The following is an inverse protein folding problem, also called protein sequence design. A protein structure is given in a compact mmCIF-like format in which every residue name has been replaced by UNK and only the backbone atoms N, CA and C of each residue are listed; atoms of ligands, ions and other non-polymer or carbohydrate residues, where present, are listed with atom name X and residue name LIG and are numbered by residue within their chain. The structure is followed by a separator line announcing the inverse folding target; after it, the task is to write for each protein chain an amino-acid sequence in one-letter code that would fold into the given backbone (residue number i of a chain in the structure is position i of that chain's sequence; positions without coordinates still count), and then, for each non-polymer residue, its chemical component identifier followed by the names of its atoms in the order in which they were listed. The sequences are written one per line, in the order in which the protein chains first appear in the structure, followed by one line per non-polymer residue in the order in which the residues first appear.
data_IF_434456173009
#
_entry.id   IF_434456173009
#
_cell.length_a   1.000
_cell.length_b   1.000
_cell.length_c   1.000
_cell.angle_alpha   90.00
_cell.angle_beta   90.00
_cell.angle_gamma   90.00
#
_symmetry.space_group_name_H-M   'P 1'
#
loop_
_entity.id
_entity.type
_entity.pdbx_description
1 polymer ?
#
# COMPACT_ATOMS: atom_id res chain seq x y z
N UNK A 1 11.84 -15.11 7.82
CA UNK A 1 12.17 -15.63 9.14
C UNK A 1 11.95 -14.67 10.21
N UNK A 2 12.08 -15.07 11.47
CA UNK A 2 11.79 -13.82 12.04
C UNK A 2 13.41 -12.86 12.54
N UNK A 3 12.74 -11.30 12.95
CA UNK A 3 13.70 -11.15 12.67
C UNK A 3 14.23 -10.86 14.30
N UNK A 4 15.75 -10.81 14.47
CA UNK A 4 16.48 -11.41 15.74
C UNK A 4 16.29 -10.41 16.57
N UNK A 5 15.17 -9.62 17.40
CA UNK A 5 15.13 -8.56 18.20
C UNK A 5 15.21 -9.51 19.66
N UNK A 6 16.54 -9.79 19.88
CA UNK A 6 16.65 -11.12 21.26
C UNK A 6 16.02 -9.81 22.36
N UNK A 7 15.37 -8.72 22.21
CA UNK A 7 15.24 -7.74 23.41
C UNK A 7 14.16 -7.15 23.83
N UNK A 8 13.23 -7.54 22.15
CA UNK A 8 11.81 -7.05 22.37
C UNK A 8 11.16 -8.49 22.44
N UNK A 9 9.32 -7.66 23.06
CA UNK A 9 8.44 -9.04 22.53
C UNK A 9 7.83 -9.22 21.31
N UNK A 10 8.32 -7.99 20.46
CA UNK A 10 7.63 -7.95 19.00
C UNK A 10 8.39 -8.70 17.75
N UNK A 11 7.69 -9.72 17.68
CA UNK A 11 8.38 -10.59 16.34
C UNK A 11 8.00 -10.04 14.84
N UNK A 12 8.75 -9.35 14.50
CA UNK A 12 9.00 -8.88 12.76
C UNK A 12 9.63 -10.28 12.06
N UNK A 13 8.70 -9.98 10.77
CA UNK A 13 8.92 -10.89 9.92
C UNK A 13 9.43 -10.77 9.04
N UNK A 14 10.77 -11.10 8.23
CA UNK A 14 11.61 -10.64 7.45
C UNK A 14 11.80 -11.77 5.91
N UNK A 15 11.96 -11.44 4.92
CA UNK A 15 12.58 -12.56 3.75
C UNK A 15 14.09 -13.19 4.22
N UNK A 16 14.03 -14.21 3.60
CA UNK A 16 15.10 -15.04 4.13
C UNK A 16 16.62 -14.99 3.16
N UNK A 17 15.75 -14.46 1.96
CA UNK A 17 16.69 -14.49 1.25
C UNK A 17 16.30 -13.00 -0.04
N UNK A 18 17.18 -12.37 -0.74
CA UNK A 18 17.05 -11.22 -1.52
C UNK A 18 15.67 -12.59 -2.72
N UNK A 19 14.20 -11.80 -2.68
CA UNK A 19 13.54 -12.63 -3.31
C UNK A 19 13.87 -12.26 -4.86
N UNK A 20 13.90 -13.83 -5.40
CA UNK A 20 14.21 -13.11 -7.22
C UNK A 20 12.80 -12.39 -7.69
N UNK A 21 12.73 -11.71 -8.96
CA UNK A 21 12.04 -10.26 -9.20
C UNK A 21 10.78 -11.69 -9.59
N UNK A 22 9.78 -10.89 -9.33
CA UNK A 22 8.18 -11.25 -9.59
C UNK A 22 7.34 -10.38 -9.56
N UNK A 23 6.59 -10.82 -10.86
CA UNK A 23 5.31 -9.84 -10.92
C UNK A 23 4.37 -9.90 -9.70
N UNK A 24 4.33 -10.88 -9.21
CA UNK A 24 3.18 -10.80 -8.11
C UNK A 24 3.74 -10.32 -6.74
N UNK A 25 4.64 -9.44 -6.79
CA UNK A 25 5.73 -8.87 -5.95
C UNK A 25 5.96 -7.99 -6.03
N UNK A 26 6.02 -6.43 -5.18
CA UNK A 26 6.43 -5.53 -5.43
C UNK A 26 7.84 -5.02 -5.34
N UNK A 27 8.77 -4.50 -6.78
CA UNK A 27 9.78 -5.03 -6.93
C UNK A 27 10.60 -3.78 -5.63
N UNK A 28 10.26 -2.91 -5.09
CA UNK A 28 10.80 -2.25 -3.58
C UNK A 28 10.69 -3.20 -2.62
N UNK A 29 9.92 -4.18 -2.12
CA UNK A 29 9.25 -4.66 -1.02
C UNK A 29 10.81 -6.05 -0.92
N UNK A 30 11.65 -6.41 -2.39
CA UNK A 30 12.52 -7.19 -2.45
C UNK A 30 14.01 -6.73 -2.13
N UNK A 31 14.22 -5.34 -2.40
CA UNK A 31 15.84 -4.86 -1.79
C UNK A 31 15.79 -4.27 -0.39
N UNK A 32 16.35 -4.34 0.37
CA UNK A 32 16.86 -3.19 1.44
C UNK A 32 17.66 -2.31 1.27
N UNK A 33 17.67 -0.89 1.56
CA UNK A 33 18.32 0.18 1.94
C UNK A 33 19.07 -0.03 2.52
N UNK A 34 20.68 0.15 1.99
CA UNK A 34 21.32 0.43 3.15
C UNK A 34 22.28 1.56 3.01
N UNK A 35 23.01 2.28 3.91
CA UNK A 35 23.89 3.40 3.87
C UNK A 35 24.50 3.96 4.99
N UNK A 36 24.68 4.93 5.06
CA UNK A 36 25.71 5.90 6.09
C UNK A 36 24.86 7.04 6.04
N UNK A 37 25.09 7.79 7.92
CA UNK A 37 24.16 8.60 8.04
C UNK A 37 24.31 9.29 9.57
N UNK A 38 24.09 10.55 9.57
CA UNK A 38 24.14 10.70 11.04
C UNK A 38 22.78 11.04 11.49
N UNK A 39 23.13 10.14 12.71
CA UNK A 39 22.12 9.97 13.84
C UNK A 39 22.14 10.91 15.26
N UNK A 40 21.05 11.89 14.81
CA UNK A 40 21.24 12.96 16.14
C UNK A 40 20.10 12.49 17.27
N UNK A 41 20.46 12.11 18.34
CA UNK A 41 20.05 11.95 19.54
C UNK A 41 19.09 12.64 20.11
N UNK A 42 17.42 12.16 20.27
CA UNK A 42 16.95 13.58 20.80
C UNK A 42 16.39 13.24 22.24
N UNK A 43 16.08 12.47 22.39
CA UNK A 43 15.62 11.24 23.78
C UNK A 43 15.80 10.15 23.80
N UNK A 44 16.12 9.79 25.19
CA UNK A 44 16.01 8.26 25.42
C UNK A 44 15.32 7.91 27.00
N UNK A 45 14.11 7.79 26.61
CA UNK A 45 13.04 7.22 27.84
C UNK A 45 12.49 5.93 27.65
N UNK A 46 11.92 5.55 28.71
CA UNK A 46 11.16 4.06 29.05
C UNK A 46 9.97 4.06 28.88
N UNK A 47 9.64 3.17 28.01
CA UNK A 47 8.07 2.84 27.84
C UNK A 47 7.71 2.07 28.77
N UNK A 48 6.53 1.35 28.12
CA UNK A 48 5.79 0.39 29.28
C UNK A 48 6.81 -0.72 29.60
N UNK A 49 6.96 -1.20 30.76
CA UNK A 49 7.61 -2.18 31.53
C UNK A 49 9.46 -2.06 31.45
N UNK A 50 9.72 -1.30 32.11
CA UNK A 50 10.97 -0.87 31.77
C UNK A 50 12.17 -0.85 30.74
N UNK A 51 11.81 -0.98 29.67
CA UNK A 51 12.36 -0.73 28.61
C UNK A 51 12.65 0.56 28.07
N UNK A 52 13.99 0.79 27.08
CA UNK A 52 14.74 1.79 26.70
C UNK A 52 13.81 1.92 25.39
N UNK A 53 13.28 3.11 25.21
CA UNK A 53 12.99 3.77 23.54
C UNK A 53 14.20 4.66 23.20
N UNK A 54 14.46 4.96 22.17
CA UNK A 54 15.17 5.99 22.09
C UNK A 54 14.65 6.79 20.53
N UNK A 55 13.99 8.36 20.34
CA UNK A 55 14.02 9.30 20.25
C UNK A 55 14.90 10.19 18.58
N UNK A 56 15.18 10.23 17.66
CA UNK A 56 16.36 10.46 16.81
C UNK A 56 15.97 10.85 15.26
N UNK A 57 16.75 11.51 14.55
CA UNK A 57 16.86 11.91 13.60
C UNK A 57 17.97 11.46 12.96
N UNK A 58 17.71 10.79 11.44
CA UNK A 58 18.71 10.13 10.99
C UNK A 58 18.85 11.26 9.32
N UNK A 59 20.11 11.59 9.57
CA UNK A 59 20.27 12.30 8.12
C UNK A 59 21.23 11.95 7.13
N UNK A 60 20.46 11.87 6.10
CA UNK A 60 21.22 10.81 4.90
C UNK A 60 21.28 11.71 3.99
N UNK A 61 22.12 11.56 2.56
CA UNK A 61 21.57 11.90 1.15
C UNK A 61 20.85 10.67 0.40
N UNK A 62 20.74 9.44 1.16
CA UNK A 62 19.93 7.70 0.61
C UNK A 62 18.49 8.30 1.28
N UNK A 63 18.00 7.79 0.46
CA UNK A 63 16.97 7.36 0.87
C UNK A 63 16.36 6.59 2.11
N UNK A 64 15.25 7.44 2.97
CA UNK A 64 15.22 6.28 3.95
C UNK A 64 14.11 5.47 4.08
N UNK A 65 13.77 3.99 3.52
CA UNK A 65 12.74 3.26 3.20
C UNK A 65 12.03 3.94 1.93
N UNK A 66 10.99 2.75 1.96
CA UNK A 66 9.91 3.06 1.07
C UNK A 66 8.67 3.00 1.63
N UNK A 67 8.42 3.31 2.94
CA UNK A 67 7.15 3.25 4.08
C UNK A 67 7.33 3.37 5.35
N UNK A 68 6.18 4.17 5.87
CA UNK A 68 6.92 4.07 7.18
C UNK A 68 6.30 2.90 8.33
N UNK A 69 6.38 1.67 7.77
CA UNK A 69 6.10 0.02 7.95
C UNK A 69 7.33 -0.50 8.20
N UNK A 70 8.12 -0.04 7.52
CA UNK A 70 9.74 -0.12 7.86
C UNK A 70 10.30 -0.41 8.47
N UNK A 71 11.14 -0.78 8.91
CA UNK A 71 12.51 -1.40 10.35
C UNK A 71 13.41 -0.51 9.70
N UNK A 72 14.00 0.31 10.44
CA UNK A 72 15.35 1.04 10.27
C UNK A 72 16.16 0.46 11.40
N UNK A 73 17.15 -0.14 11.11
CA UNK A 73 18.02 -1.08 11.67
C UNK A 73 19.58 0.31 11.67
N UNK A 74 20.17 0.64 12.74
CA UNK A 74 21.04 1.33 13.31
C UNK A 74 21.86 0.83 14.25
N UNK A 75 22.99 0.74 13.69
CA UNK A 75 23.82 0.43 13.48
C UNK A 75 24.60 1.36 15.18
N UNK A 76 24.37 1.67 16.11
CA UNK A 76 24.93 2.74 17.14
C UNK A 76 26.16 3.02 17.66
N UNK A 77 27.10 3.89 17.15
CA UNK A 77 28.73 3.47 17.87
C UNK A 77 27.96 4.23 18.88
N UNK A 78 28.57 3.20 20.40
CA UNK A 78 28.47 3.50 21.64
C UNK A 78 30.35 3.30 22.01
N UNK A 79 30.41 4.06 23.17
CA UNK A 79 32.16 3.56 23.59
C UNK A 79 31.76 1.92 23.86
N UNK A 80 33.14 1.12 23.65
CA UNK A 80 33.60 0.34 23.97
C UNK A 80 32.55 -1.08 22.82
N UNK A 81 31.41 -0.69 22.08
CA UNK A 81 30.34 -0.91 21.56
C UNK A 81 29.57 -0.52 20.81
N UNK A 82 28.64 -1.98 19.18
CA UNK A 82 28.68 -1.11 18.56
C UNK A 82 26.52 -2.11 19.08
N UNK A 83 26.08 -0.28 19.25
CA UNK A 83 24.60 -1.64 19.98
C UNK A 83 23.93 -0.98 18.21
N UNK A 84 22.94 -2.30 18.15
CA UNK A 84 22.00 -2.69 17.15
C UNK A 84 20.78 -1.89 17.83
N UNK A 85 19.99 -0.53 17.27
CA UNK A 85 18.86 -0.32 17.86
C UNK A 85 17.73 -0.15 16.46
N UNK A 86 16.52 -1.12 16.77
CA UNK A 86 15.48 -1.11 15.88
C UNK A 86 14.30 -0.36 16.09
N UNK A 87 14.04 0.25 14.78
CA UNK A 87 13.08 1.66 14.73
C UNK A 87 12.00 1.78 13.68
N UNK A 88 11.18 2.26 14.30
CA UNK A 88 10.05 2.83 13.09
C UNK A 88 10.11 3.92 12.74
N UNK A 89 10.24 4.47 11.40
CA UNK A 89 10.03 5.69 10.65
C UNK A 89 8.93 6.14 11.07
N UNK A 90 8.92 7.83 11.45
CA UNK A 90 7.94 8.88 11.90
C UNK A 90 7.74 9.72 10.52
N UNK A 91 6.68 9.50 10.11
CA UNK A 91 6.66 10.31 8.92
C UNK A 91 5.71 11.74 9.17
N UNK A 92 5.97 12.21 10.17
CA UNK A 92 5.27 13.37 10.55
C UNK A 92 5.57 14.14 9.65
N UNK A 93 4.90 15.20 9.25
CA UNK A 93 5.16 16.32 8.24
C UNK A 93 6.24 17.22 8.97
N UNK A 94 6.69 17.76 8.30
CA UNK A 94 7.81 19.00 8.52
C UNK A 94 9.06 18.66 8.61
N UNK A 95 10.10 17.65 8.18
CA UNK A 95 11.26 17.02 8.15
C UNK A 95 12.03 17.57 6.45
N UNK A 96 13.33 17.81 6.88
CA UNK A 96 13.89 18.55 5.22
C UNK A 96 14.01 17.61 4.65
N UNK A 97 14.56 17.78 3.67
CA UNK A 97 14.72 16.46 2.18
C UNK A 97 15.96 15.69 2.70
N UNK A 98 16.10 14.73 3.04
CA UNK A 98 16.95 13.63 3.61
C UNK A 98 17.14 13.70 5.01
N UNK A 99 16.16 13.98 5.60
CA UNK A 99 16.20 14.25 7.40
C UNK A 99 14.74 12.77 7.32
N UNK A 100 14.88 11.88 8.23
CA UNK A 100 13.59 10.75 8.46
C UNK A 100 14.14 10.97 10.28
N UNK A 101 12.77 11.04 10.76
CA UNK A 101 12.22 10.80 12.17
C UNK A 101 12.23 9.35 12.53
N UNK A 102 12.84 8.68 13.59
CA UNK A 102 12.65 7.25 14.29
C UNK A 102 12.09 7.57 15.43
N UNK A 103 11.77 6.59 15.81
CA UNK A 103 11.10 6.34 17.65
C UNK A 103 11.60 4.15 17.26
N UNK A 104 13.03 3.97 18.14
CA UNK A 104 12.82 2.46 18.12
C UNK A 104 11.99 1.99 19.26
N UNK A 105 11.53 0.62 18.90
CA UNK A 105 10.90 -0.15 19.59
C UNK A 105 11.82 -0.28 21.07
N UNK A 106 10.89 -0.60 21.69
CA UNK A 106 10.90 -0.89 23.44
C UNK A 106 12.56 -2.32 23.29
N UNK A 107 13.46 -1.46 23.54
CA UNK A 107 14.03 -2.52 23.88
C UNK A 107 14.86 -3.17 25.26
N UNK A 108 14.99 -4.58 25.75
CA UNK A 108 15.26 -4.68 27.23
C UNK A 108 16.85 -4.68 27.55
N UNK A 109 18.15 -3.52 27.50
CA UNK A 109 18.93 -3.71 27.62
C UNK A 109 20.04 -3.78 28.58
N UNK A 110 21.30 -4.39 28.93
CA UNK A 110 21.88 -3.95 29.92
C UNK A 110 21.88 -2.57 30.85
N UNK A 111 21.83 -2.76 32.06
CA UNK A 111 21.70 -1.31 32.79
C UNK A 111 22.64 -0.50 32.41
N UNK A 112 23.88 -1.64 32.27
CA UNK A 112 25.12 -0.34 31.58
C UNK A 112 25.13 0.79 30.15
N UNK A 113 24.21 0.01 29.72
CA UNK A 113 24.15 -0.22 28.12
C UNK A 113 22.71 1.31 28.35
N UNK A 114 22.10 1.37 28.71
CA UNK A 114 20.75 1.80 29.33
C UNK A 114 21.65 3.29 29.61
N UNK A 115 22.19 3.18 30.67
CA UNK A 115 23.29 4.24 31.20
C UNK A 115 23.68 5.09 30.19
N UNK A 116 24.67 4.48 29.07
CA UNK A 116 25.33 5.02 28.50
C UNK A 116 24.28 5.85 26.88
N UNK A 117 23.60 5.08 26.97
CA UNK A 117 22.38 5.96 26.01
C UNK A 117 22.17 6.80 26.52
N UNK A 118 22.02 7.25 27.50
CA UNK A 118 20.63 8.09 28.34
C UNK A 118 21.91 9.27 28.29
N UNK A 119 23.21 9.13 28.14
CA UNK A 119 23.93 9.53 28.03
C UNK A 119 24.32 10.50 27.13
N UNK A 120 23.70 10.02 26.19
CA UNK A 120 23.83 10.14 24.52
C UNK A 120 22.56 11.34 23.87
N UNK A 121 21.81 11.85 25.12
CA UNK A 121 20.80 12.55 24.60
C UNK A 121 21.29 13.84 24.17
N UNK A 122 21.12 14.42 23.25
CA UNK A 122 21.66 15.37 22.47
C UNK A 122 22.61 15.61 21.65
N UNK A 123 23.32 14.08 21.31
CA UNK A 123 24.55 13.82 21.14
C UNK A 123 24.30 13.44 19.35
N UNK A 124 25.21 13.66 18.65
CA UNK A 124 25.27 13.55 16.89
C UNK A 124 26.62 12.11 17.16
N UNK A 125 25.50 11.05 16.64
CA UNK A 125 27.21 10.20 15.80
C UNK A 125 26.99 9.92 13.85
N UNK A 126 28.09 10.72 13.75
CA UNK A 126 28.43 10.54 12.06
C UNK A 126 28.55 9.29 11.60
N UNK A 127 28.50 9.52 10.68
CA UNK A 127 28.93 8.05 9.47
C UNK A 127 28.25 6.81 10.44
N UNK A 128 27.09 7.25 11.19
CA UNK A 128 25.97 5.54 11.53
C UNK A 128 25.59 4.69 10.41
N UNK A 129 26.42 3.36 10.24
CA UNK A 129 25.49 2.21 9.35
C UNK A 129 24.16 2.19 9.72
N UNK A 130 23.50 2.61 8.20
CA UNK A 130 21.83 2.03 8.91
C UNK A 130 21.80 1.10 7.74
N UNK A 131 20.85 0.19 7.47
CA UNK A 131 19.52 -0.36 6.97
C UNK A 131 18.24 -0.17 7.17
N UNK A 132 17.28 0.09 6.03
CA UNK A 132 16.08 -0.18 6.54
C UNK A 132 15.67 -1.28 5.89
N UNK A 133 14.48 -1.78 6.24
CA UNK A 133 14.28 -3.61 6.33
C UNK A 133 12.81 -3.34 5.85
N UNK A 134 11.98 -4.13 4.47
CA UNK A 134 10.89 -3.78 4.25
C UNK A 134 10.20 -4.54 4.82
N UNK A 135 8.99 -4.33 5.81
CA UNK A 135 8.26 -5.17 7.23
C UNK A 135 7.33 -6.27 5.45
N UNK A 136 7.44 -7.32 5.21
CA UNK A 136 6.67 -8.59 4.43
C UNK A 136 5.09 -8.45 4.98
N UNK A 137 4.08 -8.25 4.47
CA UNK A 137 2.98 -8.67 5.57
C UNK A 137 2.12 -8.94 4.58
N UNK A 138 0.53 -9.35 5.18
CA UNK A 138 -0.06 -9.66 4.30
C UNK A 138 -1.09 -9.04 3.19
N UNK A 139 -0.78 -7.42 3.36
CA UNK A 139 -0.84 -6.32 2.26
C UNK A 139 -0.20 -7.05 1.21
N UNK A 140 1.07 -7.61 1.07
CA UNK A 140 1.88 -7.60 -0.29
C UNK A 140 0.86 -9.40 -0.71
N UNK A 141 -0.04 -9.71 -0.04
CA UNK A 141 -0.88 -10.76 -1.23
C UNK A 141 -2.19 -10.31 -1.55
N UNK A 142 -2.53 -8.80 -1.00
CA UNK A 142 -3.37 -8.02 -1.65
C UNK A 142 -3.29 -7.38 -3.22
N UNK A 143 -1.61 -7.25 -3.36
CA UNK A 143 -0.64 -7.12 -4.54
C UNK A 143 -1.16 -8.17 -5.69
N UNK A 144 -0.47 -9.34 -4.70
CA UNK A 144 -0.25 -10.22 -5.49
C UNK A 144 -1.97 -11.02 -6.02
N UNK A 145 -2.86 -10.54 -5.54
CA UNK A 145 -4.18 -10.97 -5.79
C UNK A 145 -4.63 -9.46 -6.95
N UNK A 146 -4.21 -8.35 -6.77
CA UNK A 146 -4.49 -7.28 -7.66
C UNK A 146 -3.81 -8.11 -9.12
N UNK A 147 -2.72 -8.40 -9.29
CA UNK A 147 -1.58 -8.98 -10.40
C UNK A 147 -2.72 -10.32 -10.88
N UNK A 148 -3.03 -11.33 -10.28
CA UNK A 148 -4.04 -12.28 -10.45
C UNK A 148 -5.01 -11.57 -10.77
N UNK A 149 -6.11 -10.21 -10.50
CA UNK A 149 -7.12 -9.93 -10.83
C UNK A 149 -6.90 -9.49 -12.55
N UNK A 150 -5.62 -8.59 -12.48
CA UNK A 150 -5.13 -7.90 -13.80
C UNK A 150 -5.00 -9.17 -15.15
N UNK A 151 -4.18 -10.34 -14.18
CA UNK A 151 -4.48 -11.34 -14.93
C UNK A 151 -5.57 -12.68 -16.01
N UNK A 152 -6.22 -12.16 -15.02
CA UNK A 152 -7.98 -12.47 -15.23
C UNK A 152 -8.48 -12.11 -16.18
N UNK A 153 -8.55 -10.51 -15.98
CA UNK A 153 -9.62 -9.57 -16.50
C UNK A 153 -9.64 -8.61 -17.26
N UNK A 154 -8.04 -8.35 -17.70
CA UNK A 154 -7.29 -7.28 -18.64
C UNK A 154 -6.88 -8.25 -19.77
N UNK A 155 -5.93 -9.23 -19.18
CA UNK A 155 -4.85 -9.84 -20.01
C UNK A 155 -5.68 -10.64 -21.32
N UNK A 156 -5.20 -9.67 -22.64
CA UNK A 156 -5.76 -10.67 -24.01
C UNK A 156 -4.55 -10.69 -24.64
N UNK A 157 -4.92 -11.11 -25.80
CA UNK A 157 -3.73 -11.52 -26.67
C UNK A 157 -3.48 -9.84 -27.49
N UNK A 158 -3.88 -8.97 -26.67
CA UNK A 158 -3.80 -7.40 -27.45
C UNK A 158 -2.98 -6.54 -26.07
N UNK A 159 -2.47 -7.15 -25.61
CA UNK A 159 -1.70 -6.89 -24.27
C UNK A 159 -1.05 -7.64 -23.54
N UNK A 160 0.07 -7.70 -22.21
CA UNK A 160 0.96 -8.58 -21.62
C UNK A 160 0.50 -8.26 -20.01
N UNK A 161 0.66 -9.48 -19.16
CA UNK A 161 0.56 -9.13 -17.91
C UNK A 161 0.88 -7.85 -17.16
N UNK A 162 2.56 -7.57 -17.79
CA UNK A 162 3.16 -6.66 -17.25
C UNK A 162 2.14 -5.50 -17.64
N UNK A 163 2.11 -5.33 -18.92
CA UNK A 163 1.42 -3.93 -19.56
C UNK A 163 -0.42 -3.97 -18.55
N UNK A 164 -0.87 -4.88 -18.41
CA UNK A 164 -1.99 -4.86 -17.38
C UNK A 164 -1.94 -4.06 -16.47
N UNK A 165 -0.74 -4.49 -15.67
CA UNK A 165 -0.61 -4.63 -14.26
C UNK A 165 0.06 -3.04 -14.01
N UNK A 166 1.15 -2.33 -14.82
CA UNK A 166 1.31 -1.53 -14.72
C UNK A 166 -0.17 0.01 -14.83
N UNK A 167 -0.83 -0.52 -16.24
CA UNK A 167 -1.68 0.33 -16.22
C UNK A 167 -3.12 0.25 -15.38
N UNK A 168 -3.01 -0.63 -14.69
CA UNK A 168 -3.80 -0.67 -13.12
C UNK A 168 -3.48 0.06 -11.97
N UNK A 169 -1.84 -0.13 -11.32
CA UNK A 169 -0.65 0.75 -11.01
C UNK A 169 -1.50 2.35 -10.80
N UNK A 170 -1.27 2.70 -12.16
CA UNK A 170 -1.18 4.01 -12.95
C UNK A 170 -2.84 4.44 -12.71
N UNK A 171 -3.37 4.01 -12.90
CA UNK A 171 -5.24 3.53 -12.63
C UNK A 171 -5.20 4.20 -11.01
N UNK A 172 -4.69 3.05 -10.38
CA UNK A 172 -4.68 3.64 -8.33
C UNK A 172 -4.00 4.66 -8.20
N UNK A 173 -3.18 4.99 -8.80
CA UNK A 173 -2.36 6.35 -8.41
C UNK A 173 -3.03 7.50 -8.94
N UNK A 174 -4.22 7.55 -10.11
CA UNK A 174 -4.89 8.69 -10.47
C UNK A 174 -5.48 8.86 -9.65
N UNK A 175 -6.89 7.53 -9.14
CA UNK A 175 -7.59 7.67 -7.99
C UNK A 175 -7.14 8.61 -6.84
N UNK A 176 -6.14 7.51 -5.77
CA UNK A 176 -5.51 8.65 -5.06
C UNK A 176 -5.36 9.46 -5.20
N UNK A 177 -4.67 10.32 -6.24
CA UNK A 177 -4.66 11.63 -6.58
C UNK A 177 -5.79 12.33 -6.64
N UNK A 178 -6.78 12.12 -7.14
CA UNK A 178 -8.50 12.49 -6.87
C UNK A 178 -9.00 12.56 -5.39
N UNK A 179 -9.15 11.62 -5.24
CA UNK A 179 -9.55 11.55 -3.39
C UNK A 179 -8.88 12.55 -2.74
N UNK A 180 -7.17 12.98 -2.80
CA UNK A 180 -6.32 14.29 -2.11
C UNK A 180 -6.47 15.05 -2.42
N UNK A 181 -7.42 15.54 -3.62
CA UNK A 181 -8.52 16.66 -3.93
C UNK A 181 -9.09 17.41 -2.81
N UNK A 182 -9.20 18.79 -2.39
CA UNK A 182 -9.82 19.29 -1.92
C UNK A 182 -11.26 19.59 -2.09
N UNK A 183 -12.11 18.94 -1.45
CA UNK A 183 -13.74 19.04 -1.56
C UNK A 183 -13.84 20.92 -1.71
N UNK A 184 -14.65 21.45 -2.77
CA UNK A 184 -15.15 22.34 -2.77
C UNK A 184 -15.88 22.57 -1.34
N UNK A 185 -16.20 23.68 -0.52
CA UNK A 185 -16.78 23.35 0.88
C UNK A 185 -17.94 22.61 0.68
N UNK A 186 -19.07 22.45 -0.64
CA UNK A 186 -19.91 22.11 -0.17
C UNK A 186 -20.08 20.86 -1.15
N UNK A 187 -19.17 20.48 -0.88
CA UNK A 187 -19.03 19.33 -2.05
C UNK A 187 -19.20 17.84 -1.49
N UNK A 188 -20.26 16.96 -1.03
CA UNK A 188 -20.08 15.76 -0.98
C UNK A 188 -19.06 14.82 -1.46
N UNK A 189 -18.43 14.04 -0.40
CA UNK A 189 -17.38 13.31 -0.71
C UNK A 189 -17.90 12.07 -1.60
N UNK A 190 -17.50 12.18 -3.35
CA UNK A 190 -17.80 11.43 -3.80
C UNK A 190 -17.69 10.24 -3.49
N UNK A 191 -19.37 9.11 -3.74
CA UNK A 191 -18.84 7.62 -3.39
C UNK A 191 -17.40 7.02 -4.07
N UNK A 192 -16.72 6.12 -3.62
CA UNK A 192 -15.81 5.55 -4.49
C UNK A 192 -16.19 5.31 -5.72
N UNK A 193 -17.35 4.12 -6.19
CA UNK A 193 -17.20 3.87 -7.34
C UNK A 193 -18.02 5.14 -8.46
N UNK A 194 -18.31 6.25 -7.80
CA UNK A 194 -18.78 7.80 -9.05
C UNK A 194 -16.93 7.96 -9.15
N UNK A 195 -16.19 8.37 -8.15
CA UNK A 195 -14.54 8.63 -8.76
C UNK A 195 -14.08 7.84 -9.50
N UNK A 196 -13.84 6.28 -9.28
CA UNK A 196 -13.86 5.50 -9.97
C UNK A 196 -13.85 5.76 -11.52
N UNK A 197 -15.28 5.28 -12.10
CA UNK A 197 -15.83 6.07 -12.91
C UNK A 197 -15.50 7.30 -13.57
N UNK A 198 -15.60 8.66 -12.95
CA UNK A 198 -15.11 10.01 -13.02
C UNK A 198 -14.06 9.59 -13.98
N UNK A 199 -12.45 9.29 -13.23
CA UNK A 199 -10.98 9.05 -13.30
C UNK A 199 -11.33 8.47 -14.47
N UNK A 200 -11.69 7.28 -15.04
CA UNK A 200 -11.77 6.25 -16.01
C UNK A 200 -12.33 7.41 -17.54
N UNK A 201 -13.39 7.85 -17.41
CA UNK A 201 -14.10 9.14 -18.56
C UNK A 201 -13.69 10.23 -18.77
N UNK A 202 -12.28 10.48 -17.59
CA UNK A 202 -11.59 11.68 -17.85
C UNK A 202 -10.57 11.14 -18.88
N UNK A 203 -9.65 9.97 -18.75
CA UNK A 203 -8.82 9.51 -19.21
C UNK A 203 -9.14 8.47 -20.42
N UNK A 204 -9.27 8.75 -22.24
CA UNK A 204 -9.40 7.71 -22.87
C UNK A 204 -8.53 6.75 -23.00
N UNK A 205 -6.93 7.22 -22.61
CA UNK A 205 -6.15 5.88 -22.09
C UNK A 205 -6.41 4.54 -21.42
N UNK A 206 -6.71 5.64 -20.20
CA UNK A 206 -7.54 4.25 -18.98
C UNK A 206 -8.52 3.10 -19.83
N UNK A 207 -9.34 3.75 -20.40
CA UNK A 207 -10.94 3.60 -21.09
C UNK A 207 -9.85 2.49 -22.08
N UNK A 208 -9.28 2.71 -22.98
CA UNK A 208 -8.67 1.67 -23.55
C UNK A 208 -7.65 0.39 -23.48
N UNK A 209 -6.85 1.19 -22.31
CA UNK A 209 -6.23 -0.14 -21.24
C UNK A 209 -6.83 -1.05 -20.70
N UNK A 210 -7.77 -0.50 -19.60
CA UNK A 210 -8.84 -1.24 -18.35
C UNK A 210 -10.01 -1.16 -18.91
N UNK A 211 -10.34 -1.17 -20.19
CA UNK A 211 -11.95 -1.15 -20.52
C UNK A 211 -12.53 -3.08 -20.53
N UNK A 212 -13.67 -3.06 -20.67
CA UNK A 212 -14.14 -4.74 -20.77
C UNK A 212 -14.27 -5.29 -21.65
N UNK A 213 -13.66 -5.12 -22.58
CA UNK A 213 -13.04 -5.62 -23.73
C UNK A 213 -12.23 -6.52 -23.63
N UNK A 214 -11.26 -6.02 -22.64
CA UNK A 214 -10.05 -6.88 -22.28
C UNK A 214 -10.74 -8.22 -21.74
N UNK A 215 -11.88 -8.27 -21.49
CA UNK A 215 -12.80 -10.11 -20.86
C UNK A 215 -12.29 -11.00 -22.20
N UNK A 216 -12.28 -10.79 -23.26
CA UNK A 216 -12.65 -11.29 -24.26
C UNK A 216 -11.02 -11.43 -24.60
N UNK A 217 -10.09 -13.01 -25.24
CA UNK A 217 -9.26 -13.11 -25.60
C UNK A 217 -8.91 -12.13 -27.09
N UNK A 218 -9.66 -12.43 -27.84
CA UNK A 218 -9.63 -11.99 -29.30
C UNK A 218 -11.75 -11.30 -29.63
N UNK A 219 -11.15 -10.75 -30.57
CA UNK A 219 -12.58 -10.35 -31.37
C UNK A 219 -13.76 -9.70 -30.95
N UNK A 220 -13.45 -8.85 -29.33
CA UNK A 220 -14.53 -7.81 -29.33
C UNK A 220 -14.34 -6.66 -29.23
N UNK A 221 -14.54 -5.52 -29.80
CA UNK A 221 -14.38 -4.10 -29.23
C UNK A 221 -14.22 -3.14 -28.23
N UNK A 222 -14.21 -2.34 -27.76
CA UNK A 222 -14.28 -1.31 -26.57
C UNK A 222 -15.70 -0.82 -27.06
N UNK A 223 -16.48 -0.81 -28.22
CA UNK A 223 -17.50 -0.49 -28.03
C UNK A 223 -18.92 -1.84 -27.46
N UNK A 224 -18.54 -2.52 -28.42
CA UNK A 224 -19.66 -3.68 -28.18
C UNK A 224 -19.42 -4.49 -26.85
N UNK A 225 -18.16 -4.36 -26.16
CA UNK A 225 -17.87 -4.84 -24.73
C UNK A 225 -19.06 -3.60 -23.75
N UNK A 226 -19.20 -2.80 -24.14
CA UNK A 226 -20.06 -1.75 -23.48
C UNK A 226 -20.90 -1.92 -23.01
N UNK A 227 -21.56 -2.35 -24.24
CA UNK A 227 -22.83 -2.33 -24.63
C UNK A 227 -23.48 -3.56 -23.87
N UNK A 228 -22.42 -4.90 -23.34
CA UNK A 228 -23.00 -5.80 -22.47
C UNK A 228 -22.52 -5.28 -20.71
N UNK A 229 -21.48 -4.65 -20.73
CA UNK A 229 -21.19 -4.91 -19.71
C UNK A 229 -21.40 -3.50 -18.93
N UNK A 230 -22.01 -3.30 -17.74
CA UNK A 230 -22.60 -1.91 -17.47
C UNK A 230 -21.28 -1.15 -16.73
N UNK A 231 -21.21 0.31 -17.31
CA UNK A 231 -19.84 0.70 -17.04
C UNK A 231 -19.57 1.33 -15.31
N UNK A 232 -20.62 1.30 -14.27
CA UNK A 232 -21.04 1.87 -13.16
C UNK A 232 -20.68 0.06 -12.62
N UNK A 233 -20.45 -1.25 -13.12
CA UNK A 233 -20.60 -2.39 -12.58
C UNK A 233 -18.70 -2.50 -13.03
N UNK A 234 -18.49 -2.57 -13.81
CA UNK A 234 -17.26 -2.73 -14.88
C UNK A 234 -15.83 -1.88 -13.38
N UNK A 235 -16.19 -0.44 -13.92
CA UNK A 235 -15.51 0.30 -13.19
C UNK A 235 -15.14 0.57 -11.39
N UNK A 236 -16.84 -0.12 -10.77
CA UNK A 236 -16.45 -0.76 -9.87
C UNK A 236 -15.46 -1.93 -9.33
N UNK A 237 -15.38 -2.69 -10.23
CA UNK A 237 -14.44 -4.10 -10.53
C UNK A 237 -13.21 -3.37 -10.67
N UNK A 238 -12.96 -2.36 -11.37
CA UNK A 238 -11.02 -2.44 -11.70
C UNK A 238 -10.87 -1.34 -10.67
N UNK A 239 -11.97 -0.80 -9.89
CA UNK A 239 -11.68 0.26 -9.01
C UNK A 239 -11.38 -0.89 -7.64
N UNK A 240 -11.69 -1.72 -7.40
CA UNK A 240 -11.79 -2.84 -6.71
C UNK A 240 -10.39 -3.64 -6.35
N UNK A 241 -9.92 -3.69 -7.61
CA UNK A 241 -8.75 -4.30 -8.13
C UNK A 241 -7.54 -3.25 -7.68
N UNK A 242 -7.71 -2.04 -7.98
CA UNK A 242 -7.12 -0.98 -8.06
C UNK A 242 -6.92 -0.77 -6.37
N UNK A 243 -7.97 -1.24 -4.92
CA UNK A 243 -7.65 -0.69 -3.90
C UNK A 243 -7.22 -1.72 -3.41
N UNK A 244 -6.83 -2.91 -4.07
CA UNK A 244 -5.53 -4.12 -3.33
C UNK A 244 -4.11 -3.72 -3.26
N UNK A 245 -3.85 -2.50 -4.15
CA UNK A 245 -2.33 -1.72 -4.35
C UNK A 245 -2.57 -1.65 -2.94
N UNK A 246 -1.73 -1.99 -2.33
CA UNK A 246 -1.41 -1.15 -0.85
C UNK A 246 -0.91 0.39 -0.86
N UNK A 247 -1.53 1.73 -0.58
CA UNK A 247 -0.51 2.65 -0.89
C UNK A 247 -0.67 3.61 -1.92
N UNK A 248 -1.53 2.86 -2.71
CA UNK A 248 -1.82 4.00 -4.15
C UNK A 248 -2.63 4.90 -3.58
N UNK A 249 -3.43 4.99 -2.36
CA UNK A 249 -4.27 6.39 -2.67
C UNK A 249 -4.94 6.05 -0.79
N UNK A 250 -5.73 6.59 -0.39
CA UNK A 250 -6.57 6.75 0.58
C UNK A 250 -7.88 5.75 0.92
N UNK A 251 -8.06 5.16 -0.45
CA UNK A 251 -8.92 4.56 -0.73
C UNK A 251 -8.42 2.85 -0.59
N UNK A 252 -7.34 3.19 -0.82
CA UNK A 252 -6.50 1.50 -1.13
C UNK A 252 -7.08 0.40 0.58
N UNK A 253 -7.03 -0.80 0.45
CA UNK A 253 -7.61 -1.33 1.80
C UNK A 253 -6.06 -1.35 2.69
N UNK A 254 -4.98 -0.93 2.40
CA UNK A 254 -4.18 -1.43 3.01
C UNK A 254 -3.45 0.13 2.85
N UNK A 255 -2.71 1.02 4.15
CA UNK A 255 -1.81 2.07 4.04
C UNK A 255 -0.37 2.00 3.23
N UNK A 256 0.11 0.94 3.53
CA UNK A 256 1.01 0.36 2.84
C UNK A 256 1.26 -1.06 2.69
N UNK A 257 2.50 -1.54 2.62
CA UNK A 257 2.42 -3.08 2.88
C UNK A 257 3.02 -4.19 3.63
N UNK A 258 2.96 -3.26 5.40
CA UNK A 258 3.48 -3.78 6.41
C UNK A 258 2.15 -3.36 7.30
N UNK A 259 1.02 -2.55 6.89
CA UNK A 259 -0.14 -2.34 7.36
C UNK A 259 -0.96 -3.80 7.54
N UNK A 260 -0.59 -4.30 8.57
CA UNK A 260 -1.41 -5.48 9.20
C UNK A 260 -1.17 -5.37 10.96
N UNK A 261 -1.69 -6.48 11.56
CA UNK A 261 -2.23 -6.33 13.12
C UNK A 261 -0.71 -7.23 12.82
N UNK A 262 -0.30 -7.13 13.83
CA UNK A 262 0.89 -7.88 14.40
C UNK A 262 0.07 -9.71 14.74
N UNK A 263 -1.45 -9.35 15.38
CA UNK A 263 -2.28 -10.54 15.83
C UNK A 263 -3.07 -11.39 14.81
N UNK A 264 -3.18 -10.14 13.73
CA UNK A 264 -4.43 -10.70 12.91
C UNK A 264 -4.24 -10.74 11.65
N UNK A 265 -3.42 -11.28 11.17
CA UNK A 265 -2.92 -11.03 9.59
C UNK A 265 -3.82 -10.95 8.81
N UNK A 266 -5.10 -11.53 8.88
CA UNK A 266 -6.18 -12.42 7.64
C UNK A 266 -6.95 -11.00 7.92
N UNK A 267 -7.51 -9.89 8.72
CA UNK A 267 -7.70 -8.87 9.00
C UNK A 267 -7.68 -7.71 7.41
N UNK A 268 -6.47 -8.08 7.06
CA UNK A 268 -6.21 -7.06 5.99
C UNK A 268 -7.30 -7.76 4.91
N UNK A 269 -8.30 -8.83 4.72
CA UNK A 269 -8.54 -9.86 3.76
C UNK A 269 -10.03 -9.20 3.88
N UNK A 270 -10.58 -8.79 5.13
CA UNK A 270 -11.82 -9.07 5.32
C UNK A 270 -12.85 -7.47 4.39
N UNK A 271 -12.43 -6.42 4.16
CA UNK A 271 -12.99 -5.75 3.50
C UNK A 271 -12.53 -5.83 2.06
N UNK A 272 -11.59 -6.11 1.37
CA UNK A 272 -11.65 -6.82 0.14
C UNK A 272 -12.56 -8.05 0.00
N UNK A 273 -12.52 -9.03 0.66
CA UNK A 273 -13.77 -10.15 0.31
C UNK A 273 -14.88 -9.58 0.79
N UNK A 274 -15.28 -9.10 1.42
CA UNK A 274 -16.83 -8.27 1.52
C UNK A 274 -17.26 -7.45 0.13
N UNK A 275 -16.08 -6.97 -0.34
CA UNK A 275 -16.62 -6.06 -1.61
C UNK A 275 -16.78 -6.62 -2.68
N UNK A 276 -15.54 -7.84 -2.94
CA UNK A 276 -15.42 -8.97 -4.13
C UNK A 276 -17.04 -9.85 -3.55
N UNK A 277 -17.41 -9.82 -2.69
CA UNK A 277 -18.76 -10.99 -2.11
C UNK A 277 -20.52 -9.85 -3.04
N UNK A 278 -20.12 -8.82 -2.86
CA UNK A 278 -20.95 -7.90 -3.05
C UNK A 278 -21.04 -7.73 -5.18
N UNK A 279 -19.77 -7.58 -5.45
CA UNK A 279 -19.55 -7.32 -6.58
C UNK A 279 -20.14 -9.04 -7.81
N UNK A 280 -19.43 -9.78 -6.69
CA UNK A 280 -20.02 -11.34 -7.44
C UNK A 280 -21.58 -11.42 -7.30
N UNK A 281 -22.31 -11.00 -6.14
CA UNK A 281 -23.78 -10.99 -6.25
C UNK A 281 -24.13 -9.94 -7.57
N UNK A 282 -23.56 -9.05 -7.71
CA UNK A 282 -24.32 -8.01 -8.52
C UNK A 282 -23.72 -8.78 -10.25
N UNK A 283 -22.56 -9.12 -10.29
CA UNK A 283 -22.58 -10.05 -11.44
C UNK A 283 -23.18 -11.29 -11.67
N UNK A 284 -23.97 -11.65 -10.85
CA UNK A 284 -24.70 -13.05 -10.71
C UNK A 284 -25.98 -12.64 -11.69
N UNK A 285 -25.79 -11.19 -11.98
CA UNK A 285 -27.86 -10.48 -12.42
C UNK A 285 -27.22 -10.25 -14.44
N UNK A 286 -25.90 -10.27 -14.46
CA UNK A 286 -26.07 -10.29 -15.88
C UNK A 286 -26.04 -12.24 -16.73
N UNK A 287 -25.93 -12.60 -16.08
CA UNK A 287 -25.70 -14.07 -16.05
C UNK A 287 -27.05 -14.75 -16.41
N UNK A 288 -28.08 -14.61 -15.22
CA UNK A 288 -29.35 -15.09 -15.26
C UNK A 288 -30.58 -14.27 -16.26
N UNK A 289 -30.64 -13.03 -16.50
CA UNK A 289 -31.16 -11.83 -16.65
C UNK A 289 -31.11 -11.39 -18.01
N UNK A 290 -31.58 -11.19 -18.77
CA UNK A 290 -31.55 -10.16 -20.02
C UNK A 290 -31.42 -8.35 -19.55
N UNK A 291 -30.10 -8.79 -19.36
CA UNK A 291 -30.12 -6.90 -18.44
C UNK A 291 -29.93 -5.95 -19.19
N UNK A 292 -30.59 -6.03 -20.83
CA UNK A 292 -30.58 -5.35 -21.95
C UNK A 292 -32.37 -4.85 -21.24
N UNK A 293 -33.26 -5.83 -21.31
CA UNK A 293 -34.32 -5.69 -20.89
C UNK A 293 -34.69 -5.33 -19.88
N UNK A 294 -33.74 -5.24 -18.93
CA UNK A 294 -33.88 -4.37 -17.56
C UNK A 294 -33.45 -3.25 -17.19
N UNK A 295 -32.52 -2.94 -18.31
CA UNK A 295 -32.03 -1.44 -18.90
C UNK A 295 -33.42 -0.79 -19.56
N UNK A 296 -33.98 -1.14 -20.07
CA UNK A 296 -34.50 -0.67 -20.87
C UNK A 296 -36.32 -0.77 -20.30
N UNK A 297 -36.78 -0.90 -19.70
CA UNK A 297 -37.85 -1.42 -18.24
C UNK A 297 -37.19 -0.10 -17.54
N UNK A 298 -35.94 0.05 -16.74
CA UNK A 298 -35.31 1.24 -15.58
C UNK A 298 -35.76 2.62 -16.37
N UNK A 299 -34.70 2.86 -17.78
CA UNK A 299 -35.36 3.50 -18.39
C UNK A 299 -36.68 4.11 -19.06
N UNK A 300 -37.63 3.09 -19.13
CA UNK A 300 -39.14 3.79 -18.97
C UNK A 300 -39.41 4.23 -17.65
N UNK A 301 -39.15 3.57 -16.64
CA UNK A 301 -39.97 3.80 -15.06
C UNK A 301 -39.36 4.98 -14.83
N UNK A 302 -37.76 5.63 -15.50
CA UNK A 302 -37.53 6.91 -15.29
C UNK A 302 -37.95 8.18 -16.00
N UNK A 303 -38.32 7.60 -17.17
CA UNK A 303 -38.94 8.56 -17.87
C UNK A 303 -40.39 8.91 -17.55
N UNK A 304 -41.17 7.90 -17.03
CA UNK A 304 -42.31 8.05 -16.63
C UNK A 304 -42.00 8.95 -15.10
N UNK A 305 -41.08 8.89 -14.33
CA UNK A 305 -41.20 9.42 -13.39
C UNK A 305 -40.53 11.08 -13.62
N UNK A 306 -40.31 11.46 -14.53
CA UNK A 306 -39.80 12.74 -15.05
C UNK A 306 -41.12 13.47 -15.34
N UNK A 307 -41.95 13.13 -15.25
CA UNK A 307 -43.51 13.67 -16.07
C UNK A 307 -44.62 14.26 -15.21
#
# INVERSE_FOLDING_TARGET
MALPIKTADVRYFIALEQPSASVYRPAHMTQSIRGFGDVRIRRVFTDTGDRICVEGTLVTPDRVGHSASDILWLRLPLPNIALDLFARLDTAEGLAAGEARFRTIPQDLAPEINEMLRNTEGAVFPDTPFETIPLLSAPADLYSLAVLGALLLLVNSGNTLGVATDDLIGYARKLGQEATKPAAPDTVLEPFAARAIQVAEADPRIRAALGPHRLAYDGVTAEDAAAWVPPDLWWHIIGTLARLIPGAGPDSYCKDYGDASPFNLEKALDAPLRDLGNLLLRTRGLIISDWTSNREVARVIKKVHTT
#
